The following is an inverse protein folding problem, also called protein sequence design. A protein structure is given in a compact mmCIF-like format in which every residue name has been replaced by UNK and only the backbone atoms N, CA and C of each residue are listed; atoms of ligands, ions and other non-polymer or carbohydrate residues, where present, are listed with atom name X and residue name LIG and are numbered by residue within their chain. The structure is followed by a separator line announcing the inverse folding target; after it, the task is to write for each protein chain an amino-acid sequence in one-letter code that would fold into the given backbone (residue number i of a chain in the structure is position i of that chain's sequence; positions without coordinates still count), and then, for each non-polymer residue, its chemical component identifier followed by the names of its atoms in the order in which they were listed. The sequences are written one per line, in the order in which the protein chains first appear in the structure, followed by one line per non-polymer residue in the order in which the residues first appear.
data_IF_593763661370
#
_entry.id   IF_593763661370
#
_cell.length_a   1.000
_cell.length_b   1.000
_cell.length_c   1.000
_cell.angle_alpha   90.00
_cell.angle_beta   90.00
_cell.angle_gamma   90.00
#
_symmetry.space_group_name_H-M   'P 1'
#
loop_
_entity.id
_entity.type
_entity.pdbx_description
1 polymer ?
#
# COMPACT_ATOMS: atom_id res chain seq x y z
N UNK A 1 -1.28 -4.50 6.09
CA UNK A 1 -2.65 -4.77 6.83
C UNK A 1 -2.78 -6.34 6.97
N UNK A 2 -3.59 -7.12 8.38
CA UNK A 2 -3.47 -8.68 7.92
C UNK A 2 -5.24 -8.56 8.47
N UNK A 3 -6.07 -9.25 7.64
CA UNK A 3 -7.42 -10.00 7.81
C UNK A 3 -6.68 -11.51 7.89
N UNK A 4 -7.83 -12.07 9.11
CA UNK A 4 -7.06 -13.96 9.45
C UNK A 4 -8.39 -14.57 8.53
N UNK A 5 -7.67 -15.66 7.94
CA UNK A 5 -8.25 -16.25 6.33
C UNK A 5 -9.85 -16.45 6.36
N UNK A 6 -9.88 -16.91 8.22
CA UNK A 6 -11.60 -16.88 8.23
C UNK A 6 -12.31 -15.82 8.25
N UNK A 7 -11.82 -14.52 8.45
CA UNK A 7 -12.67 -14.05 8.25
C UNK A 7 -12.49 -12.58 6.88
N UNK A 8 -11.47 -12.96 6.08
CA UNK A 8 -11.68 -12.62 4.47
C UNK A 8 -12.17 -12.80 3.20
N UNK A 9 -12.77 -12.00 2.52
CA UNK A 9 -13.68 -11.68 1.75
C UNK A 9 -14.97 -11.02 2.08
N UNK A 10 -15.21 -10.86 3.22
CA UNK A 10 -16.06 -10.06 4.27
C UNK A 10 -16.48 -8.53 3.94
N UNK A 11 -15.43 -8.00 3.02
CA UNK A 11 -15.45 -6.67 2.80
C UNK A 11 -14.95 -6.06 4.23
N UNK A 12 -14.02 -6.70 5.10
CA UNK A 12 -13.70 -5.91 6.23
C UNK A 12 -11.87 -5.16 6.05
N UNK A 13 -11.45 -5.34 4.91
CA UNK A 13 -10.39 -4.76 4.40
C UNK A 13 -10.57 -3.78 4.12
N UNK A 14 -11.53 -3.41 3.28
CA UNK A 14 -12.25 -2.40 2.44
C UNK A 14 -13.06 -1.31 3.78
N UNK A 15 -13.43 -2.05 4.53
CA UNK A 15 -13.73 -1.25 5.67
C UNK A 15 -12.99 -0.42 6.50
N UNK A 16 -11.63 -1.17 6.74
CA UNK A 16 -10.84 -0.19 7.43
C UNK A 16 -10.13 0.53 6.78
N UNK A 17 -9.60 0.16 5.21
CA UNK A 17 -9.01 1.04 4.44
C UNK A 17 -9.59 2.74 4.33
N UNK A 18 -11.07 2.47 4.34
CA UNK A 18 -12.18 3.81 4.50
C UNK A 18 -12.22 4.43 5.74
N UNK A 19 -12.04 4.02 7.04
CA UNK A 19 -11.95 4.26 7.86
C UNK A 19 -10.51 4.98 8.21
N UNK A 20 -9.13 4.54 7.31
CA UNK A 20 -7.91 5.01 7.17
C UNK A 20 -7.79 6.28 6.27
N UNK A 21 -8.12 5.98 5.99
CA UNK A 21 -8.34 7.39 4.55
C UNK A 21 -9.19 8.25 5.61
N UNK A 22 -9.99 8.41 6.42
CA UNK A 22 -10.69 9.38 6.74
C UNK A 22 -10.17 9.93 8.33
N UNK A 23 -9.17 9.20 8.89
CA UNK A 23 -8.44 9.19 10.27
C UNK A 23 -6.96 9.92 10.32
N UNK A 24 -6.36 8.58 9.41
CA UNK A 24 -5.18 8.50 9.69
C UNK A 24 -4.26 8.91 8.08
N UNK A 25 -4.40 8.34 6.95
CA UNK A 25 -4.11 8.70 5.61
C UNK A 25 -4.11 10.32 5.14
N UNK A 26 -2.71 10.45 4.69
CA UNK A 26 -2.33 12.16 4.37
C UNK A 26 -1.98 11.96 3.19
N UNK A 27 -1.96 12.94 2.32
CA UNK A 27 -1.40 12.60 0.50
C UNK A 27 0.07 12.51 1.21
N UNK A 28 0.43 11.51 -0.17
CA UNK A 28 1.94 11.42 -0.26
C UNK A 28 2.25 11.06 0.72
N UNK A 29 1.50 9.54 1.52
CA UNK A 29 1.87 8.62 2.49
C UNK A 29 2.35 7.67 1.61
N UNK A 30 2.95 6.65 2.03
CA UNK A 30 3.65 5.83 1.25
C UNK A 30 3.50 3.99 2.10
N UNK A 31 3.23 3.25 1.15
CA UNK A 31 3.38 1.61 1.34
C UNK A 31 4.13 1.09 0.53
N UNK A 32 4.49 -0.78 1.01
CA UNK A 32 5.19 -1.27 0.00
C UNK A 32 4.29 -2.43 0.42
N UNK A 33 3.46 -2.51 -0.60
CA UNK A 33 2.73 -4.05 -0.60
C UNK A 33 3.05 -5.36 -1.12
N UNK A 34 2.30 -6.11 -1.18
CA UNK A 34 2.49 -7.42 -1.91
C UNK A 34 2.08 -7.03 -3.20
N UNK A 35 2.88 -7.65 -4.30
CA UNK A 35 1.85 -7.58 -5.59
C UNK A 35 0.92 -7.94 -6.08
N UNK A 36 0.38 -9.14 -5.05
CA UNK A 36 -1.20 -9.47 -5.33
C UNK A 36 -2.06 -8.68 -4.86
N UNK A 37 -1.81 -7.31 -4.03
CA UNK A 37 -2.27 -6.93 -3.02
C UNK A 37 -2.38 -5.25 -3.76
N UNK A 38 -1.89 -4.99 -5.15
CA UNK A 38 -1.79 -3.95 -5.53
C UNK A 38 -3.19 -3.39 -6.30
N UNK A 39 -3.57 -3.96 -6.93
CA UNK A 39 -5.22 -3.85 -7.20
C UNK A 39 -6.17 -3.58 -5.89
N UNK A 40 -5.80 -3.86 -5.01
CA UNK A 40 -6.90 -4.02 -3.56
C UNK A 40 -6.27 -2.59 -2.89
N UNK A 41 -5.58 -2.00 -3.01
CA UNK A 41 -5.05 -0.78 -3.02
C UNK A 41 -5.16 0.55 -3.61
N UNK A 42 -5.17 -0.09 -4.76
CA UNK A 42 -5.09 0.97 -6.21
C UNK A 42 -6.58 1.31 -6.10
N UNK A 43 -7.96 0.60 -5.36
CA UNK A 43 -9.29 1.13 -5.06
C UNK A 43 -9.33 1.79 -3.73
N UNK A 44 -8.36 2.02 -2.85
CA UNK A 44 -8.67 3.10 -2.10
C UNK A 44 -7.70 4.40 -2.52
N UNK A 45 -6.97 4.44 -3.25
CA UNK A 45 -6.31 5.74 -3.84
C UNK A 45 -5.18 5.80 -4.10
N UNK A 46 -4.69 4.19 -3.81
CA UNK A 46 -3.16 4.59 -3.37
C UNK A 46 -2.18 4.01 -5.20
N UNK A 47 -1.67 5.10 -5.46
CA UNK A 47 -0.51 4.43 -7.10
C UNK A 47 0.25 3.94 -7.38
N UNK A 48 0.69 3.14 -7.76
CA UNK A 48 1.96 2.48 -8.07
C UNK A 48 3.19 3.45 -8.31
N UNK A 49 4.27 3.47 -7.69
CA UNK A 49 5.35 3.90 -8.31
C UNK A 49 6.37 3.59 -8.97
N UNK A 50 7.40 4.25 -9.32
CA UNK A 50 8.60 3.52 -10.44
C UNK A 50 9.44 4.00 -8.89
N UNK A 51 10.55 3.21 -8.96
CA UNK A 51 11.69 3.05 -8.09
C UNK A 51 12.69 4.42 -8.51
N UNK A 52 11.84 5.28 -9.24
CA UNK A 52 12.66 6.59 -9.67
C UNK A 52 12.36 7.55 -8.82
N UNK A 53 10.75 7.57 -8.84
CA UNK A 53 9.74 8.04 -8.72
C UNK A 53 9.61 8.58 -6.76
N UNK A 54 10.54 7.90 -5.70
CA UNK A 54 10.15 7.16 -4.52
C UNK A 54 11.62 8.56 -4.37
N UNK A 55 11.11 8.87 -2.84
CA UNK A 55 12.45 9.70 -2.04
C UNK A 55 13.40 9.20 -1.52
N UNK A 56 14.50 9.28 -1.65
CA UNK A 56 15.59 8.99 -1.39
C UNK A 56 15.89 8.15 -0.75
N UNK A 57 15.14 8.28 0.73
CA UNK A 57 15.21 7.16 2.13
C UNK A 57 14.25 5.92 2.20
N UNK A 58 13.20 6.27 0.94
CA UNK A 58 12.30 5.25 0.28
C UNK A 58 12.65 4.24 -0.21
N UNK A 59 13.56 4.71 -1.24
CA UNK A 59 14.16 4.20 -2.41
C UNK A 59 15.38 3.07 -1.48
N UNK A 60 16.24 3.74 -0.95
CA UNK A 60 16.98 2.39 -0.33
C UNK A 60 16.42 1.29 0.79
N UNK A 61 14.59 2.10 1.41
CA UNK A 61 14.32 1.02 2.01
C UNK A 61 13.56 -0.16 1.06
N UNK A 62 13.24 0.32 0.04
CA UNK A 62 12.68 -0.75 -1.18
C UNK A 62 13.60 -1.53 -1.94
N UNK A 63 14.88 -1.08 -2.10
CA UNK A 63 15.73 -1.80 -2.59
C UNK A 63 16.04 -3.11 -1.78
N UNK A 64 16.32 -2.91 -0.46
CA UNK A 64 16.26 -3.82 0.70
C UNK A 64 15.63 -4.83 0.63
N UNK A 65 13.99 -4.47 0.98
CA UNK A 65 13.14 -5.57 0.82
C UNK A 65 12.62 -6.32 -0.57
N UNK A 66 13.10 -5.49 -1.47
CA UNK A 66 12.35 -6.39 -3.09
C UNK A 66 14.20 -7.98 -2.95
N UNK A 67 15.64 -7.04 -2.39
CA UNK A 67 16.74 -7.95 -2.74
C UNK A 67 16.13 -8.93 -1.80
N UNK A 68 15.47 -9.50 -0.97
CA UNK A 68 14.68 -10.52 -0.18
C UNK A 68 13.64 -11.38 -1.02
N UNK A 69 13.85 -11.65 -2.22
CA UNK A 69 12.64 -12.56 -3.32
C UNK A 69 11.10 -11.91 -2.88
N UNK A 70 11.05 -10.80 -2.41
CA UNK A 70 9.18 -10.75 -2.39
C UNK A 70 8.96 -9.87 -3.78
N UNK A 71 7.67 -10.02 -4.50
CA UNK A 71 6.95 -8.97 -5.46
C UNK A 71 6.41 -8.46 -4.17
N UNK A 72 7.41 -6.94 -4.15
CA UNK A 72 6.70 -6.10 -3.39
C UNK A 72 6.49 -4.97 -4.73
N UNK A 73 5.64 -4.00 -4.45
CA UNK A 73 5.25 -2.83 -5.09
C UNK A 73 5.68 -1.55 -4.10
N UNK A 74 5.98 -0.62 -4.64
CA UNK A 74 5.83 0.59 -4.33
C UNK A 74 4.48 1.66 -4.64
N UNK A 75 3.71 1.69 -3.43
CA UNK A 75 2.82 2.85 -3.42
C UNK A 75 2.53 3.85 -2.44
N UNK A 76 2.08 5.39 -3.46
CA UNK A 76 1.61 6.07 -2.97
C UNK A 76 0.32 6.68 -2.32
N UNK A 77 -0.08 6.82 -1.06
CA UNK A 77 -1.46 7.60 -1.45
C UNK A 77 -1.75 8.60 -1.70
N UNK A 78 -3.05 9.16 -2.44
CA UNK A 78 -3.09 10.57 -3.47
C UNK A 78 -4.57 10.05 -2.87
N UNK A 79 -4.38 11.74 -1.58
CA UNK A 79 -5.69 11.70 -1.22
C UNK A 79 -7.14 12.61 -2.01
N UNK A 80 -8.25 11.88 -1.80
CA UNK A 80 -8.82 12.09 -2.98
C UNK A 80 -10.23 13.03 -2.28
N UNK A 81 -9.91 13.38 -1.16
CA UNK A 81 -11.08 14.24 -0.15
C UNK A 81 -10.75 16.16 -0.44
#
# INVERSE_FOLDING_TARGET
MLVIPEQRGLGLGHQLMVQLQETELKDGDFCFALGHLESFYAQHGFRTLAEEELPNPLKQLFCRYIQGGKSLVAMRYLDPR
#
